data_IF_810844340347
#
_entry.id   IF_810844340347
#
_cell.length_a   1.000
_cell.length_b   1.000
_cell.length_c   1.000
_cell.angle_alpha   90.00
_cell.angle_beta   90.00
_cell.angle_gamma   90.00
#
_symmetry.space_group_name_H-M   'P 1'
#
loop_
_entity.id
_entity.type
_entity.pdbx_description
1 polymer ?
#
# COMPACT_ATOMS: atom_id res chain seq x y z
N UNK A 1 -38.67 -56.50 31.58
CA UNK A 1 -38.18 -56.18 30.22
C UNK A 1 -37.86 -54.87 29.91
N UNK A 2 -36.62 -54.33 29.89
CA UNK A 2 -36.18 -52.93 30.63
C UNK A 2 -35.64 -52.66 28.91
N UNK A 3 -36.42 -51.65 28.60
CA UNK A 3 -35.70 -50.60 27.09
C UNK A 3 -34.78 -49.99 27.48
N UNK A 4 -33.78 -50.14 27.07
CA UNK A 4 -32.86 -48.98 26.98
C UNK A 4 -32.50 -47.67 25.85
N UNK A 5 -32.93 -46.63 26.35
CA UNK A 5 -32.65 -45.67 25.54
C UNK A 5 -31.57 -45.28 25.12
N UNK A 6 -30.49 -45.35 24.58
CA UNK A 6 -29.37 -44.89 24.16
C UNK A 6 -29.57 -43.66 23.23
N UNK A 7 -29.33 -42.39 23.83
CA UNK A 7 -28.81 -40.93 24.09
C UNK A 7 -27.71 -40.74 22.79
N UNK A 8 -27.94 -40.64 21.75
CA UNK A 8 -27.17 -40.39 21.17
C UNK A 8 -26.48 -38.50 20.93
N UNK A 9 -25.36 -38.86 22.03
CA UNK A 9 -24.66 -37.00 21.32
C UNK A 9 -24.33 -36.26 19.80
N UNK A 10 -24.89 -35.80 19.25
CA UNK A 10 -24.46 -35.31 18.05
C UNK A 10 -23.38 -34.14 18.39
N UNK A 11 -22.25 -34.28 18.71
CA UNK A 11 -21.28 -33.07 18.92
C UNK A 11 -21.12 -32.59 17.92
N UNK A 12 -21.44 -31.05 17.37
CA UNK A 12 -21.77 -30.18 16.35
C UNK A 12 -20.34 -29.64 16.49
N UNK A 13 -19.34 -30.03 15.28
CA UNK A 13 -17.81 -28.86 15.37
C UNK A 13 -18.45 -27.73 14.96
N UNK A 14 -18.56 -26.88 15.59
CA UNK A 14 -19.15 -25.23 15.47
C UNK A 14 -17.34 -24.71 14.65
N UNK A 15 -17.06 -24.99 13.37
CA UNK A 15 -15.89 -24.20 12.51
C UNK A 15 -16.36 -22.92 12.93
N UNK A 16 -15.27 -22.51 13.51
CA UNK A 16 -15.09 -20.77 13.75
C UNK A 16 -14.34 -20.62 12.35
N UNK A 17 -15.24 -20.02 11.76
CA UNK A 17 -14.08 -18.94 10.71
C UNK A 17 -13.68 -17.98 11.38
N UNK A 18 -12.23 -18.48 11.60
CA UNK A 18 -11.41 -17.26 11.94
C UNK A 18 -11.15 -16.32 10.35
N UNK A 19 -11.79 -15.36 10.68
CA UNK A 19 -11.86 -14.02 9.74
C UNK A 19 -10.55 -13.19 10.25
N UNK A 20 -9.73 -13.64 9.25
CA UNK A 20 -8.17 -13.63 9.30
C UNK A 20 -8.37 -12.05 8.97
N UNK A 21 -8.18 -10.92 9.57
CA UNK A 21 -8.43 -9.66 9.46
C UNK A 21 -6.71 -9.49 8.96
N UNK A 22 -6.49 -10.37 7.76
CA UNK A 22 -5.14 -9.30 7.50
C UNK A 22 -5.13 -8.48 6.48
N UNK A 23 -3.52 -8.01 6.83
CA UNK A 23 -3.20 -6.84 6.82
C UNK A 23 -3.11 -6.82 4.82
N UNK A 24 -3.41 -7.79 3.59
CA UNK A 24 -4.02 -7.88 2.54
C UNK A 24 -5.32 -7.42 2.33
N UNK A 25 -6.13 -6.85 2.62
CA UNK A 25 -7.30 -6.29 2.71
C UNK A 25 -8.16 -6.90 1.64
N UNK A 26 -7.28 -5.89 0.12
CA UNK A 26 -7.69 -6.18 -1.24
C UNK A 26 -6.41 -6.72 -2.35
N UNK A 27 -6.23 -7.92 -2.03
CA UNK A 27 -5.09 -8.54 -2.92
C UNK A 27 -5.43 -7.90 -4.42
N UNK A 28 -6.43 -8.14 -4.75
CA UNK A 28 -6.64 -8.12 -6.09
C UNK A 28 -6.24 -6.58 -6.76
N UNK A 29 -7.10 -5.98 -6.18
CA UNK A 29 -6.80 -4.55 -6.48
C UNK A 29 -5.29 -4.33 -6.34
N UNK A 30 -4.49 -4.45 -5.48
CA UNK A 30 -3.05 -4.19 -5.01
C UNK A 30 -2.36 -5.08 -6.68
N UNK A 31 -2.83 -6.16 -6.74
CA UNK A 31 -2.27 -7.01 -7.92
C UNK A 31 -2.53 -6.47 -9.65
N UNK A 32 -3.78 -5.24 -9.94
CA UNK A 32 -4.19 -4.61 -10.43
C UNK A 32 -3.43 -3.38 -10.93
N UNK A 33 -3.32 -2.60 -9.51
CA UNK A 33 -2.53 -1.55 -9.27
C UNK A 33 -0.79 -1.58 -9.73
N UNK A 34 -0.65 -2.74 -9.52
CA UNK A 34 1.01 -3.15 -9.69
C UNK A 34 1.15 -3.36 -11.14
N UNK A 35 -0.35 -4.00 -11.60
CA UNK A 35 0.40 -4.24 -13.12
C UNK A 35 -0.07 -2.55 -14.00
N UNK A 36 -0.67 -1.77 -13.56
CA UNK A 36 -1.20 -0.37 -14.09
C UNK A 36 0.17 0.63 -14.49
N UNK A 37 0.69 0.39 -12.85
CA UNK A 37 1.78 1.23 -13.16
C UNK A 37 3.19 0.82 -13.49
N UNK A 38 3.20 -0.17 -14.11
CA UNK A 38 3.86 -1.59 -14.54
C UNK A 38 3.98 -1.30 -15.79
N UNK A 39 2.76 -1.53 -16.47
CA UNK A 39 2.51 -1.03 -18.12
C UNK A 39 2.86 0.41 -18.37
N UNK A 40 2.54 1.64 -17.75
CA UNK A 40 2.42 3.06 -17.41
C UNK A 40 4.32 3.38 -17.61
N UNK A 41 4.56 2.36 -17.20
CA UNK A 41 6.65 2.88 -16.59
C UNK A 41 6.97 3.47 -15.55
N UNK A 42 6.45 2.93 -14.65
CA UNK A 42 6.32 4.39 -13.55
C UNK A 42 7.75 4.45 -13.08
N UNK A 43 8.95 3.97 -13.17
CA UNK A 43 10.28 4.35 -12.93
C UNK A 43 10.93 4.94 -13.85
N UNK A 44 9.97 5.73 -14.90
CA UNK A 44 10.23 6.29 -15.95
C UNK A 44 9.51 7.69 -15.44
N UNK A 45 8.60 7.82 -14.35
CA UNK A 45 8.21 8.93 -13.94
C UNK A 45 8.96 9.85 -12.93
N UNK A 46 8.13 10.95 -12.71
CA UNK A 46 9.27 12.30 -12.12
C UNK A 46 9.51 11.20 -10.78
N UNK A 47 10.43 12.61 -10.58
CA UNK A 47 11.19 12.10 -8.91
C UNK A 47 10.70 12.84 -7.95
N UNK A 48 9.96 12.31 -6.93
CA UNK A 48 9.39 12.78 -6.04
C UNK A 48 10.42 14.33 -5.38
N UNK A 49 9.97 15.15 -5.10
CA UNK A 49 10.61 16.95 -4.73
C UNK A 49 11.47 16.01 -3.20
N UNK A 50 12.43 16.38 -3.17
CA UNK A 50 13.66 16.19 -2.55
C UNK A 50 14.46 14.68 -2.58
N UNK A 51 13.81 14.11 -3.51
CA UNK A 51 14.65 12.87 -3.74
C UNK A 51 14.78 12.41 -5.18
N UNK A 52 15.89 13.22 -5.25
CA UNK A 52 16.26 13.32 -7.51
C UNK A 52 17.28 12.01 -7.82
N UNK A 53 17.73 11.21 -6.69
CA UNK A 53 18.12 9.95 -7.01
C UNK A 53 17.59 8.93 -5.83
N UNK A 54 18.03 8.01 -5.81
CA UNK A 54 18.04 6.85 -4.48
C UNK A 54 18.72 7.18 -3.17
N UNK A 55 18.27 7.10 -2.52
CA UNK A 55 18.47 7.86 -1.15
C UNK A 55 18.52 6.97 -0.08
N UNK A 56 19.22 7.12 0.97
CA UNK A 56 19.36 6.17 2.23
C UNK A 56 17.64 6.49 2.94
N UNK A 57 17.69 5.24 3.92
CA UNK A 57 15.89 5.43 4.30
C UNK A 57 15.91 4.67 5.93
N UNK A 58 15.35 5.48 6.43
CA UNK A 58 15.08 4.70 7.65
C UNK A 58 13.37 4.07 7.86
N UNK A 59 12.94 3.98 6.86
CA UNK A 59 12.03 3.57 6.84
C UNK A 59 11.58 1.98 6.71
N UNK A 60 10.36 1.58 6.73
CA UNK A 60 10.54 0.00 6.36
C UNK A 60 10.79 -0.94 5.39
N UNK A 61 10.79 0.26 4.30
CA UNK A 61 10.79 -0.14 2.85
C UNK A 61 12.05 -0.29 2.01
N UNK A 62 13.12 -0.30 2.96
CA UNK A 62 14.33 -0.67 2.31
C UNK A 62 15.33 0.39 3.09
N UNK A 63 16.71 0.11 2.95
CA UNK A 63 17.68 1.06 3.13
C UNK A 63 17.91 1.81 2.65
N UNK A 64 17.60 2.07 1.05
CA UNK A 64 17.70 3.13 0.33
C UNK A 64 15.99 2.60 -0.71
N UNK A 65 16.08 3.90 -1.18
CA UNK A 65 14.67 4.16 -1.66
C UNK A 65 15.16 5.00 -3.08
N UNK A 66 13.92 4.43 -3.72
CA UNK A 66 13.88 5.87 -5.07
C UNK A 66 12.39 6.35 -4.87
N UNK A 67 11.61 7.37 -5.36
CA UNK A 67 10.35 7.72 -5.16
C UNK A 67 9.96 8.26 -6.18
N UNK A 68 9.06 7.86 -6.95
CA UNK A 68 7.99 8.68 -8.24
C UNK A 68 7.11 8.81 -8.15
N UNK A 69 6.74 10.06 -9.31
CA UNK A 69 4.95 10.56 -8.77
C UNK A 69 4.64 10.19 -9.86
N UNK A 70 3.31 9.99 -10.00
CA UNK A 70 2.57 10.12 -11.68
C UNK A 70 2.39 11.54 -12.00
N UNK A 71 1.77 11.44 -13.36
CA UNK A 71 1.89 13.05 -13.82
C UNK A 71 0.78 13.89 -13.06
N UNK A 72 -0.30 13.44 -11.94
CA UNK A 72 -1.63 14.21 -11.55
C UNK A 72 -0.62 14.97 -10.09
N UNK A 73 0.47 14.25 -9.61
CA UNK A 73 1.14 14.66 -8.59
C UNK A 73 2.03 15.73 -9.16
N UNK A 74 2.46 15.21 -10.67
CA UNK A 74 3.58 16.23 -10.98
C UNK A 74 2.84 17.37 -11.39
N UNK A 75 1.04 17.50 -12.03
CA UNK A 75 0.99 18.98 -12.24
C UNK A 75 0.31 19.73 -11.09
N UNK A 76 -0.04 18.65 -10.10
CA UNK A 76 -0.42 19.49 -8.59
C UNK A 76 1.06 20.33 -8.41
N UNK A 77 1.75 19.58 -8.06
CA UNK A 77 3.57 20.54 -7.59
C UNK A 77 3.53 21.80 -8.26
N UNK A 78 3.18 21.30 -9.34
CA UNK A 78 3.91 22.51 -10.81
C UNK A 78 2.52 23.55 -10.77
N UNK A 79 1.30 23.56 -10.73
CA UNK A 79 0.30 24.31 -10.50
C UNK A 79 0.73 25.41 -9.32
N UNK A 80 1.34 24.89 -8.27
CA UNK A 80 1.77 25.96 -7.14
C UNK A 80 0.54 26.72 -6.34
N UNK A 81 -0.52 25.74 -6.31
CA UNK A 81 -2.16 26.20 -5.74
C UNK A 81 -2.18 25.47 -4.42
N UNK A 82 -2.44 26.04 -3.47
CA UNK A 82 -2.74 25.45 -1.99
C UNK A 82 -3.58 24.54 -1.98
N UNK A 83 -3.15 23.36 -1.63
CA UNK A 83 -4.23 22.12 -1.59
C UNK A 83 -4.61 21.74 -0.52
N UNK A 84 -5.73 21.29 0.37
CA UNK A 84 -5.84 20.71 1.78
C UNK A 84 -6.09 18.92 1.30
N UNK A 85 -5.55 18.33 0.35
CA UNK A 85 -5.37 17.00 -0.23
C UNK A 85 -5.20 16.81 -1.36
N UNK A 86 -4.47 15.78 -1.89
CA UNK A 86 -3.89 15.24 -3.16
C UNK A 86 -4.70 15.17 -4.09
N UNK A 87 -5.20 15.49 -5.38
CA UNK A 87 -6.34 15.38 -6.61
C UNK A 87 -6.07 13.80 -6.34
N UNK A 88 -7.63 13.51 -6.92
CA UNK A 88 -7.92 12.10 -7.38
C UNK A 88 -6.85 11.41 -8.08
N UNK A 89 -6.96 10.30 -8.48
CA UNK A 89 -5.66 9.58 -8.86
C UNK A 89 -4.21 10.12 -8.71
N UNK A 90 -3.86 10.65 -7.93
CA UNK A 90 -2.58 10.73 -7.37
C UNK A 90 -2.16 9.68 -6.88
N UNK A 91 -0.71 9.06 -7.35
CA UNK A 91 -0.07 7.97 -7.35
C UNK A 91 1.14 8.50 -6.88
N UNK A 92 1.78 7.87 -5.61
CA UNK A 92 3.62 7.70 -5.52
C UNK A 92 3.70 6.24 -5.00
N UNK A 93 4.84 6.10 -5.81
CA UNK A 93 5.52 4.49 -6.13
C UNK A 93 6.89 5.28 -5.28
N UNK A 94 6.86 3.76 -4.74
CA UNK A 94 8.37 4.12 -4.09
C UNK A 94 9.05 2.27 -4.31
N UNK A 95 10.39 2.44 -4.80
CA UNK A 95 10.84 1.24 -4.47
C UNK A 95 12.10 1.20 -3.46
N UNK A 96 12.11 -0.02 -2.75
CA UNK A 96 12.70 -0.13 -1.54
C UNK A 96 13.89 -0.91 -1.85
N UNK A 97 14.99 -0.80 -1.68
CA UNK A 97 16.08 -1.45 -2.02
C UNK A 97 17.22 -1.75 -0.68
N UNK A 98 17.86 -2.84 -0.64
CA UNK A 98 18.54 -3.25 0.11
C UNK A 98 20.40 -4.00 -0.42
N UNK A 99 20.81 -2.67 -0.60
CA UNK A 99 21.92 -2.59 -1.61
C UNK A 99 22.16 -2.25 -3.04
N UNK A 100 21.72 -3.41 -3.59
CA UNK A 100 21.20 -3.83 -5.31
C UNK A 100 20.05 -4.30 -5.52
N UNK A 101 19.24 -5.19 -4.41
CA UNK A 101 18.47 -5.49 -4.60
C UNK A 101 17.32 -5.13 -4.32
N UNK A 102 16.23 -4.95 -5.30
CA UNK A 102 14.82 -4.88 -4.61
C UNK A 102 13.71 -5.46 -3.85
N UNK A 103 13.54 -5.05 -2.76
CA UNK A 103 13.26 -5.63 -1.72
C UNK A 103 12.03 -5.58 -1.53
N UNK A 104 10.94 -4.43 -1.50
CA UNK A 104 10.34 -3.54 -1.85
C UNK A 104 9.88 -3.11 -2.80
N UNK A 105 8.69 -3.00 -2.93
CA UNK A 105 7.66 -1.90 -4.08
C UNK A 105 6.52 -1.21 -3.09
N UNK A 106 6.49 -0.44 -2.44
CA UNK A 106 5.44 0.34 -1.78
C UNK A 106 4.70 1.16 -2.62
N UNK A 107 3.19 1.17 -2.71
CA UNK A 107 2.24 2.22 -3.50
C UNK A 107 1.14 3.10 -2.80
N UNK A 108 1.60 4.14 -2.79
CA UNK A 108 -0.11 4.74 -2.33
C UNK A 108 -0.76 5.32 -3.76
N UNK A 109 -2.19 5.22 -3.48
CA UNK A 109 -2.72 5.44 -4.83
C UNK A 109 -3.87 6.56 -4.03
N UNK A 110 -4.29 7.90 -4.00
CA UNK A 110 -5.71 8.75 -3.59
C UNK A 110 -6.97 8.18 -4.82
N UNK A 111 -8.02 7.76 -3.71
CA UNK A 111 -9.14 7.45 -4.27
C UNK A 111 -9.99 8.50 -3.38
N UNK A 112 -11.63 7.92 -4.16
CA UNK A 112 -12.51 8.60 -3.46
C UNK A 112 -12.89 8.26 -2.09
N UNK A 113 -12.71 7.72 -1.55
CA UNK A 113 -12.86 7.14 -0.02
C UNK A 113 -11.53 7.03 0.83
N UNK A 114 -10.14 7.56 0.15
CA UNK A 114 -8.78 7.95 0.74
C UNK A 114 -7.71 7.21 -0.16
N UNK A 115 -6.88 6.92 0.49
CA UNK A 115 -5.63 6.51 0.21
C UNK A 115 -5.73 5.25 -0.28
N UNK A 116 -5.58 4.36 -0.74
CA UNK A 116 -5.76 3.34 -1.13
C UNK A 116 -3.85 2.88 -1.17
N UNK A 117 -3.49 1.53 -0.35
CA UNK A 117 -2.26 1.11 -0.41
C UNK A 117 -1.81 0.09 -0.39
N UNK A 118 -0.96 -0.64 -1.38
CA UNK A 118 -0.53 -1.38 -1.44
C UNK A 118 1.36 -1.67 -1.18
N UNK A 119 1.69 -2.42 -0.65
CA UNK A 119 3.49 -3.18 -0.36
C UNK A 119 3.54 -4.26 -0.68
N UNK A 120 4.28 -4.76 -1.81
CA UNK A 120 4.98 -5.70 -2.44
C UNK A 120 6.24 -6.01 -2.38
N UNK A 121 6.40 -7.27 -2.27
CA UNK A 121 7.91 -7.87 -2.15
C UNK A 121 9.02 -7.80 -3.38
N UNK A 122 10.07 -7.93 -3.12
CA UNK A 122 10.45 -7.34 -4.58
C UNK A 122 9.99 -7.93 -5.85
N UNK A 123 9.72 -9.21 -5.85
CA UNK A 123 8.65 -10.24 -7.13
C UNK A 123 7.64 -9.22 -7.77
N UNK A 124 7.06 -8.60 -7.10
CA UNK A 124 5.59 -7.67 -6.99
C UNK A 124 4.35 -8.78 -6.02
N UNK A 125 4.83 -9.40 -5.39
CA UNK A 125 3.75 -10.35 -4.06
C UNK A 125 3.17 -9.11 -3.36
N UNK A 126 1.71 -8.98 -3.61
CA UNK A 126 1.28 -7.93 -2.44
C UNK A 126 1.25 -8.66 -0.69
N UNK A 127 1.75 -7.81 0.12
CA UNK A 127 1.78 -8.24 1.32
C UNK A 127 0.86 -7.44 2.12
N UNK A 128 1.09 -5.95 1.89
CA UNK A 128 -0.13 -4.96 2.32
C UNK A 128 -0.95 -5.01 1.29
N UNK A 129 -2.41 -4.57 1.54
CA UNK A 129 -3.34 -3.47 0.46
C UNK A 129 -4.56 -3.25 0.99
N UNK A 130 -5.07 -1.81 0.56
CA UNK A 130 -6.44 -1.65 0.85
C UNK A 130 -6.34 -0.52 2.16
N UNK A 131 -7.07 -0.45 3.27
CA UNK A 131 -6.59 0.61 3.93
C UNK A 131 -5.94 -0.03 5.42
N UNK A 132 -4.63 -0.78 5.32
CA UNK A 132 -4.04 -1.24 6.48
C UNK A 132 -3.70 -0.45 7.79
N UNK A 133 -4.36 -0.39 9.13
CA UNK A 133 -4.23 0.46 9.89
C UNK A 133 -2.60 0.66 10.00
N UNK A 134 -1.37 -0.47 10.30
CA UNK A 134 0.28 -0.23 9.94
C UNK A 134 0.52 0.98 8.93
N UNK A 135 -0.13 1.19 7.99
CA UNK A 135 0.31 2.06 7.26
C UNK A 135 -0.10 3.28 7.34
N UNK A 136 -1.26 3.26 7.48
CA UNK A 136 -2.26 4.29 8.09
C UNK A 136 -1.78 5.58 8.91
N UNK A 137 -1.67 4.70 10.35
CA UNK A 137 -0.79 5.38 11.61
C UNK A 137 0.62 5.95 11.38
N UNK A 138 1.76 4.96 10.34
CA UNK A 138 2.96 5.12 10.20
C UNK A 138 2.70 7.26 9.63
N UNK A 139 1.91 6.98 8.68
CA UNK A 139 1.74 8.41 7.71
C UNK A 139 0.74 8.64 8.27
N UNK A 140 0.21 9.17 9.44
CA UNK A 140 -1.08 9.78 9.80
C UNK A 140 -0.45 11.69 9.85
N UNK A 141 0.99 11.51 9.75
CA UNK A 141 1.96 12.84 10.50
C UNK A 141 2.59 13.38 8.90
N UNK A 142 1.86 12.56 7.95
CA UNK A 142 2.44 13.30 6.64
C UNK A 142 1.11 14.49 6.23
N UNK A 143 1.86 15.03 5.18
CA UNK A 143 0.68 16.16 4.20
C UNK A 143 0.03 15.40 3.84
N UNK A 144 -1.36 15.41 3.76
CA UNK A 144 -2.41 14.13 3.73
C UNK A 144 -1.75 13.09 3.42
N UNK A 145 -0.80 12.47 4.47
CA UNK A 145 -0.68 10.92 4.69
C UNK A 145 0.78 10.93 3.69
N UNK A 146 1.18 11.60 3.11
CA UNK A 146 2.77 11.74 2.44
C UNK A 146 3.50 12.23 3.03
N UNK A 147 4.58 11.42 3.72
CA UNK A 147 5.85 11.61 4.56
C UNK A 147 6.92 11.89 3.71
N UNK A 148 7.23 11.78 2.45
CA UNK A 148 8.27 12.24 1.62
C UNK A 148 8.66 13.83 1.11
N UNK A 149 7.32 14.41 0.78
CA UNK A 149 6.94 15.81 0.48
C UNK A 149 5.87 15.89 1.27
N UNK A 150 5.69 17.64 1.09
CA UNK A 150 4.85 18.27 0.87
C UNK A 150 3.10 18.30 0.12
N UNK A 151 2.20 19.06 0.41
CA UNK A 151 1.11 19.78 -0.32
C UNK A 151 1.45 20.78 -1.03
N UNK A 152 1.66 21.31 -1.84
CA UNK A 152 1.67 22.97 -2.62
C UNK A 152 1.29 23.72 -1.77
#
# INVERSE_FOLDING_TARGET
MTFLRACFCLTGIASALLCACGDNQDEMGARNLLAEIRAQGYRGWERAPGHPARAASNAPHGDQVDIYVNQVVSDALAAGEPLGTWPLDSIIAKDGWDGSELVRIAVMQKRSDGWFWAEYDGDGDPSYSGHPETCTDCHQSGSDYVLSFQLP
#
